data_IF_084892019851
#
_entry.id   IF_084892019851
#
_cell.length_a   1.000
_cell.length_b   1.000
_cell.length_c   1.000
_cell.angle_alpha   90.00
_cell.angle_beta   90.00
_cell.angle_gamma   90.00
#
_symmetry.space_group_name_H-M   'P 1'
#
loop_
_entity.id
_entity.type
_entity.pdbx_description
1 polymer ?
#
# COMPACT_ATOMS: atom_id res chain seq x y z
N UNK A 1 -29.46 -31.80 -33.39
CA UNK A 1 -29.66 -30.61 -33.87
C UNK A 1 -28.51 -29.93 -33.43
N UNK A 2 -27.37 -29.20 -33.68
CA UNK A 2 -26.03 -28.76 -32.89
C UNK A 2 -26.55 -26.95 -32.83
N UNK A 3 -26.91 -26.59 -32.15
CA UNK A 3 -27.58 -25.43 -32.09
C UNK A 3 -26.03 -24.64 -31.46
N UNK A 4 -25.09 -23.98 -31.85
CA UNK A 4 -23.63 -23.01 -32.33
C UNK A 4 -24.43 -22.10 -31.41
N UNK A 5 -24.93 -21.65 -30.63
CA UNK A 5 -25.22 -20.08 -29.95
C UNK A 5 -23.87 -20.08 -29.71
N UNK A 6 -23.12 -18.79 -29.79
CA UNK A 6 -21.81 -18.41 -29.32
C UNK A 6 -22.13 -17.13 -28.57
N UNK A 7 -22.28 -17.70 -27.03
CA UNK A 7 -22.84 -16.51 -25.68
C UNK A 7 -21.15 -15.98 -25.67
N UNK A 8 -21.06 -14.66 -26.11
CA UNK A 8 -19.53 -13.90 -26.15
C UNK A 8 -20.16 -12.71 -25.22
N UNK A 9 -20.23 -12.93 -23.66
CA UNK A 9 -19.68 -12.02 -22.83
C UNK A 9 -18.92 -11.52 -22.35
N UNK A 10 -18.19 -10.48 -23.25
CA UNK A 10 -17.67 -9.47 -23.46
C UNK A 10 -17.60 -8.47 -22.30
N UNK A 11 -16.91 -8.95 -21.12
CA UNK A 11 -16.42 -7.83 -20.65
C UNK A 11 -15.44 -6.87 -20.76
N UNK A 12 -15.74 -5.70 -21.21
CA UNK A 12 -14.81 -4.70 -21.72
C UNK A 12 -14.23 -3.98 -20.54
N UNK A 13 -12.73 -4.17 -20.19
CA UNK A 13 -11.73 -2.64 -20.16
C UNK A 13 -10.46 -3.64 -20.08
N UNK A 14 -9.68 -2.67 -20.99
CA UNK A 14 -8.80 -3.15 -21.55
C UNK A 14 -7.33 -2.69 -20.62
N UNK A 15 -6.46 -3.11 -20.18
CA UNK A 15 -4.92 -2.98 -20.36
C UNK A 15 -4.11 -4.44 -20.25
N UNK A 16 -3.75 -4.81 -21.67
CA UNK A 16 -2.31 -5.55 -21.45
C UNK A 16 -1.54 -5.23 -22.29
N UNK A 17 -0.26 -5.08 -21.61
CA UNK A 17 1.09 -4.89 -21.71
C UNK A 17 1.79 -5.59 -20.58
N UNK A 18 2.01 -6.61 -20.73
CA UNK A 18 3.13 -7.72 -19.71
C UNK A 18 4.20 -7.60 -20.55
N UNK A 19 5.10 -6.80 -20.14
CA UNK A 19 6.53 -6.74 -20.75
C UNK A 19 7.57 -7.72 -19.42
N UNK A 20 7.41 -8.75 -19.76
CA UNK A 20 8.85 -9.07 -19.19
C UNK A 20 10.22 -9.15 -19.18
N UNK A 21 10.41 -7.87 -18.02
CA UNK A 21 11.71 -7.78 -17.71
C UNK A 21 12.58 -8.03 -16.62
N UNK A 22 13.00 -9.26 -15.93
CA UNK A 22 13.69 -9.65 -14.88
C UNK A 22 14.78 -8.78 -15.38
N UNK A 23 15.20 -7.68 -14.75
CA UNK A 23 16.79 -7.45 -14.90
C UNK A 23 16.91 -7.40 -13.17
N UNK A 24 18.21 -7.81 -12.98
CA UNK A 24 18.50 -7.77 -11.57
C UNK A 24 19.15 -6.55 -11.43
N UNK A 25 18.53 -6.18 -10.20
CA UNK A 25 19.53 -4.49 -9.98
C UNK A 25 20.28 -5.00 -9.79
N UNK A 26 21.59 -5.02 -9.77
CA UNK A 26 23.02 -4.43 -9.44
C UNK A 26 23.07 -3.70 -8.26
N UNK A 27 23.58 -3.75 -7.09
CA UNK A 27 23.46 -2.66 -5.91
C UNK A 27 24.99 -1.97 -6.23
N UNK A 28 24.41 -0.55 -7.02
CA UNK A 28 24.87 0.15 -7.16
C UNK A 28 24.65 1.13 -5.32
N UNK A 29 25.59 1.37 -4.70
CA UNK A 29 25.86 1.89 -3.68
C UNK A 29 25.98 3.27 -3.86
N UNK A 30 24.97 4.19 -4.37
CA UNK A 30 25.24 5.50 -4.51
C UNK A 30 25.35 6.10 -2.96
N UNK A 31 26.61 6.26 -2.50
CA UNK A 31 26.90 7.16 -1.31
C UNK A 31 26.26 8.33 -1.82
N UNK A 32 25.02 9.08 -1.13
CA UNK A 32 24.63 9.88 -0.90
C UNK A 32 26.01 11.54 -0.45
N UNK A 33 26.63 12.20 -0.88
CA UNK A 33 27.18 13.05 -0.61
C UNK A 33 26.73 14.09 -0.06
N UNK A 34 26.62 14.04 1.46
CA UNK A 34 26.37 15.26 2.16
C UNK A 34 27.74 15.74 2.46
N UNK A 35 27.34 17.04 1.54
CA UNK A 35 28.26 18.54 2.24
C UNK A 35 28.39 19.23 3.28
N UNK A 36 29.00 18.64 4.03
CA UNK A 36 29.55 19.77 5.15
C UNK A 36 29.00 21.17 4.94
N UNK A 37 28.06 21.56 5.93
CA UNK A 37 27.28 22.70 5.99
C UNK A 37 28.36 23.86 7.68
N UNK A 38 28.68 24.96 7.97
CA UNK A 38 29.54 25.22 8.58
C UNK A 38 28.81 25.57 9.74
N UNK A 39 29.94 25.17 10.62
CA UNK A 39 29.97 25.30 12.45
C UNK A 39 29.97 27.25 12.76
N UNK A 40 28.92 27.56 12.23
CA UNK A 40 28.88 29.26 13.48
C UNK A 40 27.77 29.89 12.85
N UNK A 41 27.20 29.51 14.17
CA UNK A 41 25.79 30.81 14.28
C UNK A 41 25.57 30.58 15.81
N UNK A 42 25.43 32.06 16.37
CA UNK A 42 25.49 32.25 17.66
C UNK A 42 24.18 31.60 18.68
N UNK A 43 23.49 31.53 19.24
CA UNK A 43 22.27 31.53 20.15
C UNK A 43 22.39 32.91 20.44
N UNK A 44 21.10 33.60 19.88
CA UNK A 44 20.84 34.71 19.79
C UNK A 44 19.15 34.77 20.79
N UNK A 45 19.39 35.50 21.43
CA UNK A 45 17.68 35.09 22.45
C UNK A 45 16.59 36.52 21.94
N UNK A 46 15.65 36.14 21.94
CA UNK A 46 14.51 36.81 22.04
C UNK A 46 14.41 37.69 20.74
N UNK A 47 13.31 37.22 19.89
CA UNK A 47 12.64 38.13 19.12
C UNK A 47 11.63 37.66 18.01
N UNK A 48 10.49 37.30 18.04
CA UNK A 48 9.65 37.52 16.75
C UNK A 48 9.64 36.06 15.95
N UNK A 49 9.72 34.74 15.85
CA UNK A 49 9.45 34.22 15.07
C UNK A 49 8.20 34.16 13.67
N UNK A 50 8.92 35.01 12.86
CA UNK A 50 8.09 34.50 11.62
C UNK A 50 8.70 33.18 11.34
N UNK A 51 7.71 32.62 11.24
CA UNK A 51 7.62 31.02 10.47
C UNK A 51 8.26 30.84 8.98
N UNK A 52 9.44 30.62 8.90
CA UNK A 52 10.62 30.57 7.82
C UNK A 52 9.96 29.11 6.81
N UNK A 53 9.10 29.17 5.80
CA UNK A 53 7.93 27.63 5.63
C UNK A 53 9.10 26.81 4.94
N UNK A 54 8.39 25.44 4.85
CA UNK A 54 8.89 24.67 4.46
C UNK A 54 9.39 24.80 3.08
N UNK A 55 10.57 24.43 2.41
CA UNK A 55 11.13 24.74 1.25
C UNK A 55 11.43 23.48 0.74
N UNK A 56 10.85 23.29 -0.80
CA UNK A 56 10.89 22.22 -1.36
C UNK A 56 11.69 22.50 -2.84
N UNK A 57 12.91 22.24 -3.28
CA UNK A 57 13.86 22.38 -4.71
C UNK A 57 14.06 21.29 -5.35
N UNK A 58 13.80 20.75 -6.80
CA UNK A 58 14.19 20.12 -6.97
C UNK A 58 15.11 20.58 -8.52
N UNK A 59 15.98 20.08 -8.89
CA UNK A 59 16.72 19.56 -9.83
C UNK A 59 16.55 18.60 -10.69
N UNK A 60 17.16 18.82 -12.35
CA UNK A 60 16.87 17.88 -12.93
C UNK A 60 18.58 16.99 -13.12
N UNK A 61 18.70 15.72 -12.98
CA UNK A 61 19.86 14.99 -13.25
C UNK A 61 19.97 14.41 -14.22
N UNK A 62 19.43 14.04 -14.84
CA UNK A 62 19.67 13.83 -16.40
C UNK A 62 17.42 13.13 -16.78
N UNK A 63 17.51 13.18 -18.15
CA UNK A 63 16.27 13.13 -18.43
C UNK A 63 15.68 11.22 -18.02
N UNK A 64 14.19 11.94 -17.04
CA UNK A 64 13.54 11.54 -16.12
C UNK A 64 14.09 10.86 -14.95
N UNK A 65 14.83 11.45 -13.96
CA UNK A 65 15.33 11.68 -13.16
C UNK A 65 15.78 12.98 -12.43
N UNK A 66 14.98 13.08 -11.07
CA UNK A 66 15.06 14.31 -10.14
C UNK A 66 15.54 14.64 -9.22
N UNK A 67 16.86 15.48 -8.46
CA UNK A 67 16.95 15.04 -7.11
C UNK A 67 16.12 16.72 -6.41
N UNK A 68 15.05 15.99 -4.98
CA UNK A 68 14.69 16.67 -4.58
C UNK A 68 14.98 16.71 -3.41
N UNK A 69 15.26 17.86 -2.83
CA UNK A 69 15.39 18.49 -1.57
C UNK A 69 14.71 19.05 -0.78
N UNK A 70 14.07 18.63 0.58
CA UNK A 70 13.03 18.88 1.41
C UNK A 70 14.23 19.76 2.70
N UNK A 71 13.57 20.97 2.62
CA UNK A 71 13.81 21.88 4.28
C UNK A 71 13.03 22.14 5.29
N UNK A 72 12.98 21.45 6.01
CA UNK A 72 11.71 21.94 7.40
C UNK A 72 12.52 22.38 8.84
N UNK A 73 11.68 23.15 9.62
CA UNK A 73 12.08 23.03 11.14
C UNK A 73 11.89 21.91 11.96
N UNK A 74 12.32 21.94 12.97
CA UNK A 74 12.20 21.15 13.98
C UNK A 74 12.82 20.99 15.46
N UNK A 75 12.53 21.77 16.09
CA UNK A 75 12.72 21.63 17.46
C UNK A 75 13.76 22.58 17.70
N UNK A 76 14.16 23.81 16.86
CA UNK A 76 14.73 24.48 17.01
C UNK A 76 15.34 24.50 15.91
N UNK A 77 15.85 23.71 15.32
CA UNK A 77 16.94 23.01 14.44
C UNK A 77 15.99 22.90 12.69
N UNK A 78 16.69 23.82 11.92
CA UNK A 78 16.37 23.36 10.43
C UNK A 78 16.92 22.22 9.10
N UNK A 79 16.59 21.36 9.18
CA UNK A 79 16.40 19.74 8.83
C UNK A 79 16.36 19.95 7.24
N UNK A 80 17.12 19.25 6.45
CA UNK A 80 17.68 18.63 5.43
C UNK A 80 17.40 17.37 4.76
N UNK A 81 16.61 17.45 3.93
CA UNK A 81 16.75 15.59 3.29
C UNK A 81 16.85 15.72 1.70
N UNK A 82 17.50 15.33 1.06
CA UNK A 82 17.66 14.54 -0.31
C UNK A 82 16.89 13.92 -1.36
N UNK A 83 16.07 13.15 -1.97
CA UNK A 83 15.87 12.45 -2.40
C UNK A 83 16.13 12.22 -4.19
N UNK A 84 16.61 11.11 -4.01
CA UNK A 84 16.45 10.83 -5.83
C UNK A 84 14.84 10.17 -6.57
N UNK A 85 14.03 10.91 -7.20
CA UNK A 85 13.02 10.57 -7.95
C UNK A 85 13.12 10.09 -9.69
N UNK A 86 12.68 9.10 -10.09
CA UNK A 86 12.56 8.73 -11.17
C UNK A 86 11.40 8.15 -11.95
N UNK A 87 11.05 8.72 -13.12
CA UNK A 87 9.49 8.89 -13.66
C UNK A 87 9.02 7.67 -13.89
N UNK A 88 10.31 6.97 -14.30
CA UNK A 88 9.55 5.56 -14.92
C UNK A 88 9.54 4.45 -13.44
N UNK A 89 9.89 4.84 -12.42
CA UNK A 89 9.61 4.20 -10.94
C UNK A 89 8.13 4.57 -10.63
N UNK A 90 7.93 6.26 -10.61
CA UNK A 90 6.59 6.78 -10.48
C UNK A 90 5.72 6.10 -11.34
N UNK A 91 5.57 5.87 -12.88
CA UNK A 91 5.17 5.49 -13.76
C UNK A 91 4.54 3.78 -13.23
N UNK A 92 5.46 3.05 -12.67
CA UNK A 92 5.36 1.76 -12.86
C UNK A 92 4.50 1.83 -11.14
N UNK A 93 4.44 2.44 -10.31
CA UNK A 93 3.67 3.21 -9.46
C UNK A 93 2.26 2.92 -9.54
N UNK A 94 2.07 4.27 -10.45
CA UNK A 94 0.71 4.68 -10.73
C UNK A 94 0.15 3.20 -11.98
N UNK A 95 0.69 2.29 -12.39
CA UNK A 95 0.50 1.25 -13.19
C UNK A 95 -0.34 -0.27 -12.16
N UNK A 96 -0.03 0.00 -10.34
CA UNK A 96 0.30 -0.84 -9.96
C UNK A 96 -1.90 -0.91 -9.57
N UNK A 97 -2.28 -2.01 -9.14
CA UNK A 97 -3.67 -2.12 -8.77
C UNK A 97 -4.20 -1.62 -7.15
N UNK A 98 -4.54 -0.75 -6.72
CA UNK A 98 -5.12 -0.10 -5.98
C UNK A 98 -6.14 -0.95 -4.91
N UNK A 99 -6.43 -2.46 -5.46
CA UNK A 99 -7.34 -3.38 -5.37
C UNK A 99 -6.18 -4.23 -3.79
N UNK A 100 -5.73 -3.41 -2.57
CA UNK A 100 -5.77 -3.73 -1.80
C UNK A 100 -5.67 -3.38 -0.31
N UNK A 101 -5.28 -3.60 0.68
CA UNK A 101 -5.85 -2.94 2.30
C UNK A 101 -4.15 -2.04 2.26
N UNK A 102 -4.86 -0.78 3.46
CA UNK A 102 -3.90 -0.08 3.65
C UNK A 102 -2.86 -0.18 4.21
N UNK A 103 -2.48 -1.11 5.07
CA UNK A 103 -1.56 -1.77 5.78
C UNK A 103 -0.33 -2.46 4.49
N UNK A 104 -0.53 -2.71 3.32
CA UNK A 104 -0.29 -3.69 2.07
C UNK A 104 0.30 -1.97 1.08
N UNK A 105 -0.18 -1.27 1.65
CA UNK A 105 0.74 0.10 1.13
C UNK A 105 1.76 0.36 1.65
N UNK A 106 1.60 0.40 3.13
CA UNK A 106 2.66 1.14 4.20
C UNK A 106 3.70 0.16 4.23
N UNK A 107 3.52 -1.29 3.82
CA UNK A 107 4.68 -2.14 4.12
C UNK A 107 5.21 -2.84 2.32
N UNK A 108 4.57 -1.78 1.81
CA UNK A 108 5.46 -2.56 -0.04
C UNK A 108 6.98 -2.48 0.36
N UNK A 109 7.35 -3.97 -0.60
CA UNK A 109 8.64 -4.13 -0.73
C UNK A 109 9.40 -3.21 -1.57
N UNK A 110 8.56 -3.17 -2.68
CA UNK A 110 8.85 -2.09 -4.31
C UNK A 110 9.85 -0.58 -3.50
N UNK A 111 9.45 -0.23 -2.29
CA UNK A 111 10.13 0.92 -1.78
C UNK A 111 11.37 0.74 -0.52
N UNK A 112 11.37 -0.12 -0.19
CA UNK A 112 11.95 -0.60 1.30
C UNK A 112 13.35 -0.29 0.98
N UNK A 113 13.86 -0.26 0.14
CA UNK A 113 15.36 0.70 -0.56
C UNK A 113 15.34 2.13 0.14
N UNK A 114 13.86 2.47 0.05
CA UNK A 114 14.05 4.72 -0.38
C UNK A 114 13.78 4.72 1.20
N UNK A 115 12.55 3.78 2.04
CA UNK A 115 12.40 4.01 3.02
C UNK A 115 13.40 3.98 4.07
N UNK A 116 13.94 2.92 3.66
CA UNK A 116 15.11 2.54 4.49
C UNK A 116 16.60 3.93 4.79
N UNK A 117 16.92 3.93 3.33
CA UNK A 117 17.34 5.36 3.35
C UNK A 117 16.88 6.81 3.71
N UNK A 118 15.62 6.67 3.82
CA UNK A 118 14.84 7.90 4.63
C UNK A 118 15.39 8.28 6.25
N UNK A 119 14.82 6.66 6.90
CA UNK A 119 15.34 6.35 8.13
C UNK A 119 16.69 6.54 8.80
N UNK A 120 17.36 5.79 8.02
CA UNK A 120 18.69 6.07 8.11
C UNK A 120 19.39 7.03 8.30
N UNK A 121 18.96 8.03 7.66
CA UNK A 121 19.29 9.87 7.18
C UNK A 121 18.87 10.09 8.74
N UNK A 122 17.44 10.38 8.77
CA UNK A 122 16.77 10.90 9.67
C UNK A 122 17.46 10.62 10.97
N UNK A 123 17.83 9.42 11.57
CA UNK A 123 18.21 8.82 12.61
C UNK A 123 19.55 9.22 12.57
N UNK A 124 20.66 9.44 11.54
CA UNK A 124 22.16 9.83 11.42
C UNK A 124 22.00 11.17 11.65
N UNK A 125 20.99 12.25 11.00
CA UNK A 125 21.35 13.80 11.10
C UNK A 125 20.64 14.05 13.00
N UNK A 126 20.03 13.15 13.35
CA UNK A 126 19.54 13.68 14.73
C UNK A 126 20.51 13.11 15.91
N UNK A 127 21.34 11.77 15.80
CA UNK A 127 22.53 11.49 16.07
C UNK A 127 23.32 12.58 16.19
N UNK A 128 23.78 13.53 15.07
CA UNK A 128 24.81 14.21 14.64
C UNK A 128 24.39 15.47 15.28
N UNK A 129 23.20 15.97 15.53
CA UNK A 129 22.36 17.27 16.41
C UNK A 129 22.37 17.22 17.86
N UNK A 130 22.26 15.51 18.46
CA UNK A 130 22.28 15.39 19.32
C UNK A 130 20.43 15.62 19.93
N UNK A 131 19.79 15.16 19.34
CA UNK A 131 18.18 15.42 19.56
C UNK A 131 17.68 14.22 20.33
N UNK A 132 17.11 14.51 21.62
CA UNK A 132 16.82 13.47 22.36
C UNK A 132 15.97 12.07 21.69
N UNK A 133 16.26 10.89 22.07
CA UNK A 133 15.50 9.38 21.36
C UNK A 133 14.08 9.88 21.26
N UNK A 134 13.37 10.25 22.25
CA UNK A 134 12.15 10.65 22.49
C UNK A 134 11.63 11.73 21.23
N UNK A 135 12.34 12.81 20.71
CA UNK A 135 11.94 13.50 19.69
C UNK A 135 11.71 12.93 18.54
N UNK A 136 12.69 11.63 18.10
CA UNK A 136 13.21 11.22 16.80
C UNK A 136 11.92 11.12 16.29
N UNK A 137 10.47 10.35 16.68
CA UNK A 137 9.20 10.51 15.98
C UNK A 137 8.75 11.53 15.06
N UNK A 138 8.82 12.21 16.29
CA UNK A 138 8.26 13.54 15.68
C UNK A 138 8.89 14.30 14.72
N UNK A 139 10.67 14.13 14.63
CA UNK A 139 11.59 14.40 13.79
C UNK A 139 10.72 13.99 11.96
N UNK A 140 10.48 12.83 12.36
CA UNK A 140 10.22 12.00 11.22
C UNK A 140 8.61 12.65 10.60
N UNK A 141 7.37 12.77 11.77
CA UNK A 141 6.55 13.19 11.36
C UNK A 141 6.15 14.49 10.96
N UNK A 142 7.21 15.57 11.52
CA UNK A 142 7.15 16.80 10.89
C UNK A 142 7.98 16.81 9.29
N UNK A 143 9.00 15.99 9.21
CA UNK A 143 9.20 15.69 7.62
C UNK A 143 7.97 15.52 6.51
N UNK A 144 7.02 14.61 7.21
CA UNK A 144 5.96 14.44 6.43
C UNK A 144 4.94 15.48 6.73
N UNK A 145 4.52 16.53 7.79
CA UNK A 145 3.85 17.46 7.88
C UNK A 145 4.26 18.51 7.13
N UNK A 146 5.51 18.70 6.58
CA UNK A 146 6.23 19.39 5.96
C UNK A 146 6.01 19.34 3.96
N UNK A 147 4.84 18.47 3.58
CA UNK A 147 4.76 17.96 2.75
C UNK A 147 3.24 18.92 2.38
N UNK A 148 3.11 18.79 0.78
CA UNK A 148 1.82 19.66 0.61
C UNK A 148 0.63 19.08 0.85
N UNK A 149 -0.32 19.27 1.79
CA UNK A 149 -1.35 18.78 2.01
C UNK A 149 -2.56 18.61 0.55
N UNK A 150 -2.69 17.81 -0.44
CA UNK A 150 -3.82 17.37 -1.39
C UNK A 150 -4.78 16.92 -1.43
N UNK A 151 -5.79 17.00 -1.13
CA UNK A 151 -6.91 15.55 -1.62
C UNK A 151 -7.15 14.95 -2.56
N UNK A 152 -7.33 14.06 -2.40
CA UNK A 152 -7.27 13.16 -3.30
C UNK A 152 -8.25 13.50 -4.74
N UNK A 153 -9.35 14.02 -4.55
CA UNK A 153 -10.48 14.22 -5.76
C UNK A 153 -9.60 15.66 -6.50
N UNK A 154 -8.78 16.36 -5.91
CA UNK A 154 -7.96 17.55 -6.64
C UNK A 154 -6.77 17.06 -6.85
N UNK A 155 -6.14 16.27 -6.72
CA UNK A 155 -4.61 15.77 -7.20
C UNK A 155 -5.07 14.24 -8.26
N UNK A 156 -5.57 13.42 -7.80
CA UNK A 156 -5.85 12.25 -8.46
C UNK A 156 -7.35 11.95 -9.98
N UNK A 157 -8.32 12.89 -9.36
CA UNK A 157 -9.40 13.15 -9.74
C UNK A 157 -10.16 11.78 -9.57
N UNK A 158 -10.29 11.27 -8.90
CA UNK A 158 -10.89 10.20 -7.62
C UNK A 158 -11.28 10.39 -6.62
N UNK A 159 -12.22 9.77 -6.15
CA UNK A 159 -12.55 10.19 -4.32
C UNK A 159 -11.38 9.41 -3.17
N UNK A 160 -11.26 8.53 -3.54
CA UNK A 160 -10.24 7.84 -3.56
C UNK A 160 -8.93 7.06 -4.14
N UNK A 161 -7.77 7.29 -3.74
CA UNK A 161 -6.25 7.32 -4.61
C UNK A 161 -5.69 6.52 -3.55
N UNK A 162 -5.41 5.71 -3.29
CA UNK A 162 -4.15 5.37 -1.69
C UNK A 162 -3.11 5.52 -2.77
N UNK A 163 -1.99 6.50 -2.18
CA UNK A 163 -0.80 6.39 -2.92
C UNK A 163 0.30 5.73 -2.20
N UNK A 164 1.13 4.91 -3.08
CA UNK A 164 2.26 4.62 -1.93
C UNK A 164 3.23 5.26 -1.78
N UNK A 165 4.13 5.26 -0.50
CA UNK A 165 4.74 5.99 -0.35
C UNK A 165 5.89 6.64 -0.87
N UNK A 166 6.26 5.87 -1.98
CA UNK A 166 7.18 6.45 -3.69
C UNK A 166 6.32 7.05 -4.45
N UNK A 167 5.35 7.33 -4.42
CA UNK A 167 3.97 8.26 -4.95
C UNK A 167 3.87 9.55 -4.05
N UNK A 168 3.45 9.55 -3.22
CA UNK A 168 3.64 10.55 -2.02
C UNK A 168 4.79 11.45 -1.94
N UNK A 169 5.85 10.81 -2.24
CA UNK A 169 6.83 11.60 -2.09
C UNK A 169 7.10 12.06 -3.17
N UNK A 170 6.84 11.46 -4.43
CA UNK A 170 7.32 11.80 -5.64
C UNK A 170 6.08 12.99 -6.01
N UNK A 171 4.83 13.28 -5.33
CA UNK A 171 3.58 14.13 -5.52
C UNK A 171 4.10 15.29 -4.76
N UNK A 172 5.23 15.11 -3.86
CA UNK A 172 5.81 16.36 -2.61
C UNK A 172 4.25 16.38 -1.40
N UNK A 173 3.14 15.17 -1.22
CA UNK A 173 2.01 15.77 -0.61
C UNK A 173 1.14 14.62 -1.07
N UNK A 174 0.18 14.62 -0.34
CA UNK A 174 -1.00 13.84 0.10
C UNK A 174 -2.11 14.34 0.96
N UNK A 175 -3.23 13.35 1.08
CA UNK A 175 -3.99 13.49 1.92
C UNK A 175 -3.92 12.93 3.14
N UNK A 176 -4.55 12.88 4.02
CA UNK A 176 -4.68 12.12 5.42
C UNK A 176 -3.85 10.81 5.18
N UNK A 177 -4.55 9.64 4.09
CA UNK A 177 -4.26 8.90 3.99
C UNK A 177 -2.81 8.70 4.00
N UNK A 178 -2.42 9.21 2.39
CA UNK A 178 -1.45 9.11 2.16
C UNK A 178 -0.17 9.31 2.77
N UNK A 179 -0.11 10.61 3.80
CA UNK A 179 0.41 10.64 4.65
C UNK A 179 0.65 9.84 6.09
N UNK A 180 -0.42 9.61 6.71
CA UNK A 180 -0.30 8.26 7.14
C UNK A 180 0.04 6.85 7.30
N UNK A 181 0.19 6.54 5.80
CA UNK A 181 0.63 5.69 4.92
C UNK A 181 1.96 5.78 5.36
N UNK A 182 3.01 7.01 4.78
CA UNK A 182 4.76 6.71 4.68
C UNK A 182 5.18 6.85 5.74
N UNK A 183 4.27 7.94 6.68
CA UNK A 183 5.04 7.74 8.20
C UNK A 183 4.95 6.55 8.94
N UNK A 184 3.91 5.86 8.64
CA UNK A 184 4.26 4.10 9.51
C UNK A 184 5.28 3.31 8.36
N UNK A 185 5.22 3.93 7.75
CA UNK A 185 6.61 2.95 6.87
C UNK A 185 7.87 3.11 7.40
N UNK A 186 7.96 4.72 7.36
CA UNK A 186 9.45 5.34 8.00
C UNK A 186 9.26 4.98 9.44
N UNK A 187 8.30 5.07 10.03
CA UNK A 187 9.06 4.91 11.98
C UNK A 187 8.60 3.23 12.42
N UNK A 188 8.17 2.51 11.01
CA UNK A 188 8.29 1.00 11.29
C UNK A 188 9.80 0.71 11.11
N UNK A 189 10.33 1.04 9.76
CA UNK A 189 11.61 0.68 9.80
C UNK A 189 13.04 1.86 10.53
N UNK A 190 12.48 2.84 11.21
CA UNK A 190 12.74 2.92 12.41
C UNK A 190 12.74 2.61 13.58
N UNK A 191 12.53 1.68 13.95
CA UNK A 191 12.01 0.43 14.79
C UNK A 191 11.14 0.96 15.83
N UNK A 192 9.94 1.79 15.47
CA UNK A 192 8.57 2.29 16.04
C UNK A 192 7.86 1.24 16.20
N UNK A 193 7.28 0.75 16.93
CA UNK A 193 5.87 -0.09 17.04
C UNK A 193 4.90 0.84 16.66
N UNK A 194 4.77 0.96 15.56
CA UNK A 194 2.83 1.77 14.90
C UNK A 194 1.99 1.03 14.20
N UNK A 195 0.96 1.78 14.28
CA UNK A 195 -0.36 1.57 13.46
C UNK A 195 -0.97 2.49 12.72
N UNK A 196 -1.67 2.05 11.84
CA UNK A 196 -2.82 3.13 11.37
C UNK A 196 -3.97 3.18 12.63
N UNK A 197 -4.54 4.59 11.92
CA UNK A 197 -5.92 4.66 13.11
C UNK A 197 -6.61 5.33 11.92
N UNK A 198 -7.75 4.36 11.35
CA UNK A 198 -9.05 4.80 10.42
C UNK A 198 -9.92 5.19 11.37
N UNK A 199 -10.61 6.74 10.91
CA UNK A 199 -11.24 7.28 11.47
C UNK A 199 -12.57 7.71 10.09
N UNK A 200 -14.04 7.94 10.37
CA UNK A 200 -14.68 8.40 9.76
C UNK A 200 -14.09 9.58 8.71
N UNK A 201 -13.82 9.51 7.27
CA UNK A 201 -12.79 10.38 6.71
C UNK A 201 -11.90 11.03 7.02
N UNK A 202 -11.08 9.94 8.00
CA UNK A 202 -9.45 10.73 8.09
C UNK A 202 -9.16 9.42 8.64
N UNK A 203 -7.78 9.77 8.51
CA UNK A 203 -6.64 8.85 9.11
C UNK A 203 -5.60 9.46 9.42
N UNK A 204 -5.29 8.80 10.97
CA UNK A 204 -3.66 9.09 11.64
C UNK A 204 -2.96 8.19 11.82
N UNK A 205 -1.81 8.14 12.56
CA UNK A 205 -1.12 6.91 12.97
C UNK A 205 -1.25 6.89 14.18
N UNK A 206 -0.93 5.50 14.81
CA UNK A 206 -0.42 5.37 16.16
C UNK A 206 0.78 4.77 16.63
N UNK A 207 1.22 5.76 17.37
CA UNK A 207 2.65 5.28 18.09
C UNK A 207 2.33 4.34 19.76
N UNK A 208 3.19 3.30 19.43
CA UNK A 208 3.09 3.00 21.17
C UNK A 208 4.16 4.06 21.67
N UNK A 209 3.26 3.96 22.99
CA UNK A 209 4.19 4.46 23.98
C UNK A 209 4.06 3.71 25.48
N UNK A 210 4.56 4.24 26.60
CA UNK A 210 3.88 4.01 27.81
C UNK A 210 2.51 4.37 28.17
N UNK A 211 2.25 3.53 28.90
CA UNK A 211 0.75 3.96 29.43
C UNK A 211 0.66 5.17 30.43
N UNK A 212 2.12 5.46 30.51
CA UNK A 212 1.80 7.09 31.76
C UNK A 212 1.94 8.24 30.55
N UNK A 213 1.97 7.79 29.10
CA UNK A 213 2.38 8.96 28.63
C UNK A 213 1.23 9.87 28.26
N UNK A 214 0.99 11.21 28.10
CA UNK A 214 -0.29 12.10 28.34
C UNK A 214 -0.70 12.01 26.60
N UNK A 215 -2.11 12.18 26.36
CA UNK A 215 -3.12 12.11 25.54
C UNK A 215 -3.97 11.11 25.09
N UNK A 216 -4.40 11.47 23.85
CA UNK A 216 -5.41 10.27 23.71
C UNK A 216 -4.11 8.82 22.98
N UNK A 217 -4.86 7.57 23.22
CA UNK A 217 -4.60 6.67 23.09
C UNK A 217 -5.41 6.01 23.17
N UNK A 218 -5.06 4.61 22.10
CA UNK A 218 -6.38 3.33 21.63
C UNK A 218 -5.14 2.41 22.12
N UNK A 219 -5.91 0.93 22.68
CA UNK A 219 -5.89 -0.49 23.19
C UNK A 219 -5.53 -1.09 21.73
N UNK A 220 -4.85 -1.85 21.69
CA UNK A 220 -4.70 -3.48 20.50
C UNK A 220 -3.12 -4.07 21.02
N UNK A 221 -4.21 -5.47 21.29
CA UNK A 221 -3.04 -6.32 21.67
C UNK A 221 -2.29 -6.26 23.45
N UNK A 222 -2.78 -5.66 23.57
CA UNK A 222 -2.30 -4.81 25.31
C UNK A 222 -1.28 -3.89 25.48
N UNK A 223 -1.22 -3.10 24.22
CA UNK A 223 -0.30 -2.07 24.07
C UNK A 223 -1.18 -1.19 23.50
N UNK A 224 -0.56 0.40 23.77
CA UNK A 224 -1.32 1.64 24.13
C UNK A 224 -0.84 2.21 22.71
N UNK A 225 -1.76 3.05 21.73
CA UNK A 225 -1.15 3.66 20.47
C UNK A 225 -1.60 4.75 21.13
N UNK A 226 -0.78 6.03 21.34
CA UNK A 226 -1.08 7.08 21.25
C UNK A 226 -1.28 7.89 19.61
N UNK A 227 -2.10 8.68 19.60
CA UNK A 227 -2.32 9.16 18.48
C UNK A 227 -1.44 9.99 17.97
N UNK A 228 -0.97 10.43 16.54
CA UNK A 228 -0.11 11.12 15.88
C UNK A 228 -0.75 11.62 14.67
N UNK A 229 -0.74 12.96 14.50
CA UNK A 229 -1.42 13.76 13.34
C UNK A 229 -0.49 13.75 12.61
N UNK A 230 -0.72 13.53 11.12
CA UNK A 230 0.37 13.76 9.94
C UNK A 230 -0.23 14.76 9.20
N UNK A 231 -1.03 15.36 9.29
CA UNK A 231 -1.94 16.36 8.48
C UNK A 231 -1.93 17.68 9.40
N UNK A 232 -1.53 18.69 8.50
CA UNK A 232 -1.41 19.95 9.53
C UNK A 232 0.36 19.89 10.17
N UNK A 233 0.37 20.76 11.42
CA UNK A 233 1.73 21.35 11.80
C UNK A 233 1.92 21.65 13.21
N UNK A 234 2.69 21.15 13.32
CA UNK A 234 3.29 21.05 14.92
C UNK A 234 2.15 20.10 15.92
N UNK A 235 1.86 19.12 15.51
CA UNK A 235 1.13 17.84 16.18
C UNK A 235 1.91 16.95 16.90
N UNK A 236 1.49 16.95 18.45
CA UNK A 236 2.65 16.36 19.19
C UNK A 236 1.74 15.27 19.06
N UNK A 237 2.73 14.25 19.83
CA UNK A 237 2.36 12.74 19.85
C UNK A 237 1.63 12.40 21.47
N UNK A 238 0.19 11.87 21.16
CA UNK A 238 -0.89 12.19 22.11
C UNK A 238 -2.16 13.18 21.93
N UNK A 239 -1.88 14.07 20.97
CA UNK A 239 -2.84 15.47 21.02
C UNK A 239 -3.46 14.93 19.56
N UNK A 240 -4.74 14.86 19.32
CA UNK A 240 -6.13 14.93 18.91
C UNK A 240 -6.86 15.88 18.50
N UNK A 241 -7.07 16.15 16.65
CA UNK A 241 -7.79 17.25 16.99
C UNK A 241 -9.44 17.34 18.02
N UNK A 242 -10.01 18.06 18.34
CA UNK A 242 -11.32 18.34 19.00
C UNK A 242 -12.59 17.54 18.32
N UNK A 243 -11.92 17.70 16.56
CA UNK A 243 -13.24 17.23 15.96
C UNK A 243 -13.95 15.80 15.40
N UNK A 244 -12.24 14.96 16.59
CA UNK A 244 -12.24 13.53 16.45
C UNK A 244 -12.47 12.57 17.91
N UNK A 245 -12.44 13.90 19.04
CA UNK A 245 -12.65 13.28 19.97
C UNK A 245 -13.60 12.16 20.53
N UNK A 246 -14.82 12.24 20.06
CA UNK A 246 -15.47 11.12 20.01
C UNK A 246 -16.07 9.94 18.91
N UNK A 247 -15.10 10.26 17.63
CA UNK A 247 -15.50 9.22 16.48
C UNK A 247 -14.94 7.96 16.64
N UNK A 248 -15.54 6.75 16.28
CA UNK A 248 -14.86 5.83 16.40
C UNK A 248 -13.72 5.40 15.66
N UNK A 249 -12.47 4.90 15.93
CA UNK A 249 -11.52 4.75 15.33
C UNK A 249 -10.85 2.98 15.40
N UNK A 250 -10.96 2.93 14.49
CA UNK A 250 -10.08 1.30 14.17
C UNK A 250 -9.20 1.11 13.91
N UNK A 251 -7.77 0.52 14.80
CA UNK A 251 -6.82 0.42 15.00
C UNK A 251 -6.40 -0.75 14.04
N UNK A 252 -5.51 -0.43 12.89
CA UNK A 252 -5.41 -0.87 11.57
C UNK A 252 -4.17 -1.36 11.98
N UNK A 253 -3.07 -2.86 12.55
CA UNK A 253 -1.70 -3.23 12.07
C UNK A 253 -1.37 -3.28 11.02
N UNK A 254 -0.25 -2.70 11.00
CA UNK A 254 0.80 -2.81 9.42
C UNK A 254 1.78 -3.84 9.80
N UNK A 255 1.60 -4.98 8.87
CA UNK A 255 2.32 -5.89 9.09
C UNK A 255 2.59 -6.60 7.65
N UNK A 256 3.94 -7.19 7.19
CA UNK A 256 3.94 -8.04 5.85
C UNK A 256 2.85 -9.26 5.85
N UNK A 257 2.51 -9.28 4.74
CA UNK A 257 1.79 -10.90 4.51
C UNK A 257 1.25 -10.40 2.53
N UNK A 258 1.25 -12.02 2.65
CA UNK A 258 0.66 -12.06 0.93
C UNK A 258 -0.70 -11.91 1.17
N UNK A 259 -1.16 -11.23 -0.11
CA UNK A 259 -2.55 -10.99 -0.25
C UNK A 259 -2.96 -11.23 -1.97
N UNK A 260 -4.07 -12.15 -2.24
CA UNK A 260 -4.05 -12.11 -3.83
C UNK A 260 -5.70 -11.38 -4.41
N UNK A 261 -5.52 -11.08 -5.29
CA UNK A 261 -6.54 -10.32 -6.13
C UNK A 261 -6.81 -11.85 -7.46
N UNK A 262 -8.06 -12.20 -7.11
CA UNK A 262 -8.59 -13.35 -8.14
C UNK A 262 -9.41 -12.57 -9.28
N UNK A 263 -9.06 -12.96 -10.60
CA UNK A 263 -10.11 -12.74 -11.81
C UNK A 263 -10.45 -13.86 -12.60
N UNK A 264 -11.38 -13.92 -13.23
CA UNK A 264 -11.83 -15.09 -13.68
C UNK A 264 -12.13 -14.47 -15.35
N UNK A 265 -11.97 -15.87 -16.64
CA UNK A 265 -12.79 -15.79 -17.70
C UNK A 265 -13.52 -17.12 -17.62
N UNK A 266 -14.72 -17.00 -17.94
CA UNK A 266 -15.53 -18.65 -18.14
C UNK A 266 -15.87 -18.84 -19.29
N UNK A 267 -15.62 -19.17 -20.68
CA UNK A 267 -16.84 -20.14 -21.66
C UNK A 267 -17.59 -21.20 -21.01
N UNK A 268 -18.74 -21.52 -21.75
CA UNK A 268 -19.74 -22.45 -21.64
C UNK A 268 -20.59 -22.87 -22.99
N UNK A 269 -20.18 -24.24 -23.39
CA UNK A 269 -20.99 -25.14 -24.40
C UNK A 269 -21.88 -25.88 -23.28
N UNK A 270 -23.06 -25.75 -23.86
CA UNK A 270 -24.41 -26.66 -23.75
C UNK A 270 -25.04 -27.21 -24.58
N UNK A 271 -26.27 -27.89 -23.51
CA UNK A 271 -27.10 -28.77 -24.67
C UNK A 271 -28.08 -29.78 -23.65
N UNK A 272 -29.19 -29.93 -23.84
CA UNK A 272 -30.21 -30.56 -23.55
C UNK A 272 -29.86 -31.28 -22.28
N UNK A 273 -28.41 -31.88 -22.37
CA UNK A 273 -27.73 -33.21 -21.24
C UNK A 273 -27.10 -32.55 -20.24
N UNK A 274 -26.28 -32.06 -20.93
CA UNK A 274 -24.94 -31.17 -19.95
C UNK A 274 -24.37 -29.93 -20.50
N UNK A 275 -23.71 -28.94 -19.78
CA UNK A 275 -23.05 -27.76 -19.90
C UNK A 275 -21.34 -28.55 -19.73
N UNK A 276 -20.82 -27.83 -20.03
CA UNK A 276 -19.08 -28.27 -20.31
C UNK A 276 -18.89 -26.37 -20.41
N UNK A 277 -17.82 -26.05 -19.21
CA UNK A 277 -17.44 -25.18 -19.11
C UNK A 277 -16.46 -25.02 -18.55
N UNK A 278 -15.27 -24.13 -19.26
CA UNK A 278 -13.84 -24.21 -19.63
C UNK A 278 -13.61 -22.37 -18.84
N UNK A 279 -12.39 -22.48 -18.06
CA UNK A 279 -12.70 -21.42 -17.01
C UNK A 279 -10.88 -21.02 -17.19
N UNK A 280 -10.82 -19.79 -17.59
CA UNK A 280 -9.45 -19.44 -17.42
C UNK A 280 -9.51 -17.96 -16.27
N UNK A 281 -8.84 -18.23 -14.97
CA UNK A 281 -8.33 -17.85 -13.55
C UNK A 281 -6.69 -16.79 -14.19
N UNK A 282 -7.27 -15.79 -13.26
CA UNK A 282 -5.80 -14.72 -13.14
C UNK A 282 -5.29 -14.54 -11.46
N UNK A 283 -4.61 -14.99 -11.12
CA UNK A 283 -4.52 -14.58 -9.46
C UNK A 283 -3.13 -13.72 -9.60
N UNK A 284 -3.01 -12.52 -9.06
CA UNK A 284 -1.93 -11.57 -8.57
C UNK A 284 -1.84 -11.56 -7.30
N UNK A 285 -0.52 -11.62 -6.76
CA UNK A 285 0.26 -11.38 -5.62
C UNK A 285 0.22 -10.16 -5.25
N UNK A 286 -0.61 -9.51 -4.68
CA UNK A 286 -0.80 -7.66 -4.24
C UNK A 286 -0.31 -7.49 -2.84
N UNK A 287 -0.11 -8.25 -1.58
CA UNK A 287 0.41 -8.64 -1.07
C UNK A 287 1.86 -8.02 -0.82
N UNK A 288 2.76 -7.88 0.31
CA UNK A 288 4.47 -7.47 0.78
C UNK A 288 5.13 -8.74 0.76
N UNK A 289 4.14 -10.30 0.75
CA UNK A 289 5.20 -11.12 1.09
C UNK A 289 4.55 -12.13 0.05
N UNK A 290 5.60 -13.27 -0.10
CA UNK A 290 5.50 -14.53 -1.28
C UNK A 290 3.65 -15.38 -1.02
N UNK A 291 3.60 -15.14 -1.42
CA UNK A 291 2.27 -16.63 -1.48
C UNK A 291 2.81 -17.49 -1.48
N UNK A 292 2.65 -18.71 -0.40
CA UNK A 292 3.53 -19.88 -0.41
C UNK A 292 2.58 -21.00 -1.15
N UNK A 293 2.55 -21.95 -1.49
CA UNK A 293 2.15 -23.34 -1.94
C UNK A 293 0.80 -22.80 -2.21
N UNK A 294 0.21 -21.85 -2.89
CA UNK A 294 -1.03 -21.58 -3.13
C UNK A 294 -1.53 -22.37 -4.32
N UNK A 295 -3.13 -22.82 -4.29
CA UNK A 295 -3.85 -23.45 -4.94
C UNK A 295 -4.75 -22.69 -5.73
N UNK A 296 -4.80 -23.15 -7.30
CA UNK A 296 -6.49 -22.65 -7.44
C UNK A 296 -7.22 -23.78 -7.59
N UNK A 297 -8.29 -23.61 -6.72
CA UNK A 297 -9.26 -24.12 -6.82
C UNK A 297 -10.83 -23.25 -8.03
N UNK A 298 -11.21 -24.68 -9.20
CA UNK A 298 -12.35 -23.82 -9.66
C UNK A 298 -13.28 -25.23 -9.68
N UNK A 299 -14.34 -24.50 -9.04
CA UNK A 299 -15.65 -25.83 -9.32
C UNK A 299 -16.86 -25.00 -9.66
N UNK A 300 -18.11 -25.92 -10.31
CA UNK A 300 -19.55 -25.61 -10.76
C UNK A 300 -20.12 -25.53 -9.41
N UNK A 301 -20.51 -24.54 -9.06
CA UNK A 301 -21.09 -24.78 -7.45
C UNK A 301 -22.89 -24.76 -7.83
N UNK A 302 -23.50 -25.46 -6.91
CA UNK A 302 -25.19 -25.75 -7.36
C UNK A 302 -25.86 -24.42 -6.78
N UNK A 303 -27.21 -23.97 -6.96
CA UNK A 303 -27.80 -22.95 -6.03
C UNK A 303 -28.07 -23.33 -4.75
N UNK A 304 -27.89 -24.54 -4.31
CA UNK A 304 -28.56 -24.59 -2.81
C UNK A 304 -26.66 -24.45 -2.19
N UNK A 305 -25.45 -24.21 -2.82
CA UNK A 305 -24.83 -23.33 -2.45
C UNK A 305 -23.60 -24.18 -1.91
N UNK A 306 -24.46 -25.67 -1.28
CA UNK A 306 -23.57 -26.68 -0.65
C UNK A 306 -23.13 -28.00 -1.45
N UNK A 307 -23.85 -28.07 -2.85
CA UNK A 307 -23.14 -28.81 -3.75
C UNK A 307 -22.32 -28.30 -4.69
N UNK A 308 -21.05 -28.78 -5.58
CA UNK A 308 -20.54 -28.98 -6.31
C UNK A 308 -20.85 -29.97 -7.58
N UNK A 309 -21.00 -29.34 -8.83
CA UNK A 309 -21.38 -30.28 -9.74
C UNK A 309 -19.75 -30.80 -10.45
N UNK A 310 -18.65 -30.42 -9.81
CA UNK A 310 -17.92 -30.52 -10.66
C UNK A 310 -16.62 -29.64 -10.24
N UNK A 311 -15.11 -29.89 -9.60
CA UNK A 311 -14.10 -29.08 -9.67
C UNK A 311 -12.84 -29.80 -10.16
N UNK A 312 -12.04 -28.39 -10.84
CA UNK A 312 -10.48 -28.61 -10.71
C UNK A 312 -9.83 -27.64 -9.92
N UNK A 313 -8.53 -28.42 -9.42
CA UNK A 313 -7.53 -27.55 -9.02
C UNK A 313 -6.37 -27.16 -9.52
N UNK A 314 -5.52 -26.61 -9.57
CA UNK A 314 -4.33 -26.32 -10.13
C UNK A 314 -3.09 -27.05 -8.77
N UNK A 315 -1.76 -27.32 -10.04
CA UNK A 315 -0.91 -27.66 -8.88
C UNK A 315 -0.30 -26.51 -7.96
N UNK A 316 0.21 -26.40 -6.71
CA UNK A 316 0.42 -25.57 -5.51
C UNK A 316 1.65 -24.71 -6.53
N UNK A 317 1.64 -22.85 -6.37
CA UNK A 317 2.48 -22.34 -7.13
C UNK A 317 3.02 -21.59 -6.25
N UNK A 318 4.21 -20.87 -5.67
CA UNK A 318 4.54 -20.07 -5.25
C UNK A 318 4.85 -18.65 -5.88
N UNK A 319 3.93 -17.59 -5.87
CA UNK A 319 4.04 -15.95 -5.99
C UNK A 319 4.44 -14.89 -5.59
N UNK A 320 5.77 -14.50 -6.05
CA UNK A 320 6.08 -13.42 -5.49
C UNK A 320 5.26 -12.15 -5.43
N UNK A 321 5.81 -10.97 -4.55
CA UNK A 321 5.00 -9.66 -4.74
C UNK A 321 4.99 -8.83 -6.19
N UNK A 322 3.49 -8.22 -6.45
CA UNK A 322 2.92 -8.29 -7.96
C UNK A 322 3.36 -9.37 -8.89
N UNK A 323 3.60 -10.99 -8.70
CA UNK A 323 3.44 -11.71 -9.48
C UNK A 323 2.10 -12.14 -9.82
N UNK A 324 2.22 -12.69 -11.19
CA UNK A 324 0.78 -13.31 -11.78
C UNK A 324 1.07 -14.85 -11.98
N UNK A 325 -0.27 -15.34 -11.98
CA UNK A 325 -0.44 -16.44 -12.35
C UNK A 325 -1.23 -16.79 -13.06
N UNK A 326 -1.42 -17.56 -14.31
CA UNK A 326 -2.50 -18.25 -14.57
C UNK A 326 -2.96 -19.36 -14.74
N UNK A 327 -4.15 -19.65 -14.69
CA UNK A 327 -4.53 -21.06 -14.77
C UNK A 327 -6.11 -21.31 -15.32
N UNK A 328 -6.30 -22.36 -16.62
CA UNK A 328 -7.11 -22.75 -16.86
C UNK A 328 -7.82 -24.27 -16.33
N UNK A 329 -8.77 -24.03 -15.95
CA UNK A 329 -9.77 -25.22 -15.89
C UNK A 329 -10.26 -25.42 -16.93
N UNK A 330 -10.08 -26.89 -17.85
CA UNK A 330 -11.07 -27.09 -18.70
C UNK A 330 -12.03 -28.46 -18.60
N UNK A 331 -13.18 -28.51 -19.21
CA UNK A 331 -13.87 -29.49 -19.51
C UNK A 331 -15.25 -29.94 -18.02
N UNK A 332 -14.93 -28.24 -17.11
CA UNK A 332 -16.08 -28.87 -16.18
C UNK A 332 -17.14 -29.05 -16.31
N UNK A 333 -17.85 -30.11 -15.45
CA UNK A 333 -19.58 -30.37 -16.46
C UNK A 333 -20.84 -30.35 -15.22
N UNK A 334 -21.82 -29.85 -16.06
CA UNK A 334 -22.78 -29.78 -14.92
C UNK A 334 -24.03 -30.56 -15.68
N UNK A 335 -24.66 -31.26 -14.91
CA UNK A 335 -26.12 -31.80 -16.26
C UNK A 335 -26.72 -30.77 -16.53
N UNK A 336 -27.81 -31.33 -17.67
CA UNK A 336 -28.51 -30.27 -18.46
C UNK A 336 -30.40 -29.95 -17.66
N UNK A 337 -30.62 -28.65 -17.51
CA UNK A 337 -31.34 -27.98 -17.32
C UNK A 337 -31.06 -27.61 -15.44
N UNK A 338 -29.87 -27.85 -15.47
CA UNK A 338 -29.62 -27.03 -13.84
C UNK A 338 -28.90 -25.69 -13.89
N UNK A 339 -29.03 -25.12 -12.96
CA UNK A 339 -28.64 -23.51 -12.40
C UNK A 339 -27.49 -23.85 -11.79
N UNK A 340 -26.51 -23.24 -12.30
CA UNK A 340 -24.75 -23.11 -11.54
C UNK A 340 -24.60 -22.03 -11.11
N UNK A 341 -23.14 -21.58 -10.71
CA UNK A 341 -21.93 -20.31 -11.07
C UNK A 341 -20.67 -21.18 -10.91
N UNK A 342 -19.99 -20.27 -11.84
CA UNK A 342 -18.40 -20.62 -11.67
C UNK A 342 -17.79 -20.40 -10.02
N UNK A 343 -17.45 -21.02 -8.91
CA UNK A 343 -16.75 -20.49 -7.56
C UNK A 343 -15.34 -20.64 -8.18
N UNK A 344 -14.59 -20.08 -7.95
CA UNK A 344 -12.99 -19.92 -7.70
C UNK A 344 -12.41 -19.27 -6.37
N UNK A 345 -11.62 -20.37 -5.62
CA UNK A 345 -10.99 -20.18 -4.64
C UNK A 345 -9.63 -19.81 -4.48
N UNK A 346 -8.44 -19.19 -4.03
CA UNK A 346 -7.29 -19.75 -3.96
C UNK A 346 -7.03 -19.62 -2.65
N UNK A 347 -5.85 -20.75 -2.07
CA UNK A 347 -5.95 -21.40 -0.52
C UNK A 347 -4.26 -21.34 -1.11
N UNK A 348 -3.58 -20.74 0.31
CA UNK A 348 -2.28 -21.45 0.33
C UNK A 348 -1.70 -21.50 1.40
N UNK A 349 -0.44 -21.72 2.39
CA UNK A 349 0.33 -22.09 3.10
C UNK A 349 -0.14 -20.64 4.46
N UNK A 350 0.71 -20.05 3.79
CA UNK A 350 0.71 -18.71 5.07
C UNK A 350 -0.34 -17.34 3.95
N UNK A 351 -1.50 -17.75 3.14
CA UNK A 351 -2.43 -17.37 2.86
C UNK A 351 -3.58 -17.17 2.90
N UNK A 352 -4.45 -16.27 3.75
CA UNK A 352 -5.83 -15.87 3.55
C UNK A 352 -6.86 -16.30 2.64
N UNK A 353 -7.75 -17.15 2.43
CA UNK A 353 -8.57 -17.94 1.06
C UNK A 353 -8.89 -16.36 0.71
N UNK A 354 -8.74 -16.49 -0.71
CA UNK A 354 -9.62 -15.56 -1.43
C UNK A 354 -10.52 -16.16 -2.35
N UNK A 355 -11.70 -15.80 -2.37
CA UNK A 355 -12.84 -16.71 -3.00
C UNK A 355 -13.71 -15.05 -4.41
N UNK A 356 -14.28 -15.89 -5.19
CA UNK A 356 -15.06 -15.16 -6.40
C UNK A 356 -15.86 -16.05 -6.95
N UNK A 357 -16.58 -15.48 -7.33
CA UNK A 357 -17.98 -16.05 -7.94
C UNK A 357 -18.65 -15.32 -9.13
N UNK A 358 -19.17 -16.25 -10.03
CA UNK A 358 -19.97 -15.92 -11.03
C UNK A 358 -21.18 -15.33 -10.71
N UNK A 359 -22.22 -14.59 -11.63
CA UNK A 359 -23.42 -14.82 -11.57
C UNK A 359 -24.24 -16.32 -11.98
N UNK A 360 -25.68 -16.27 -11.32
CA UNK A 360 -26.14 -17.90 -11.35
C UNK A 360 -26.07 -17.63 -13.16
N UNK A 361 -26.01 -18.94 -13.59
CA UNK A 361 -26.25 -19.67 -15.18
C UNK A 361 -27.70 -20.76 -14.99
N UNK A 362 -28.39 -20.64 -16.04
CA UNK A 362 -29.27 -21.73 -16.45
C UNK A 362 -29.22 -22.35 -17.25
N UNK A 363 -28.77 -23.60 -17.97
CA UNK A 363 -28.57 -24.32 -19.14
C UNK A 363 -29.69 -25.56 -19.08
#
# INVERSE_FOLDING_TARGET
>A
MKARIKLTFIFLLVYMAAVLFFWPFSEGSAVSGNKKIDKNLPRETGGNYNSSEALVTEELIEPGKSSRSYSWNYEGYRWHLTLLLDDKLYSAYESRTRKRDYDLFASDPYDDWLIKNIADTLVSLSNEYGLEEKKIPGLCVSFIQSLNYTSDLTSSGYDQYPRFPYETLFDNGGDCEDTSILSVAILQEMGYDVVLLELPEHMALGIKCSPETRGRSFEYNNNHYYYLETTGSNWEIGEMPEEYEDEPVEVIPVYRRPLVNLDFSAQCEYSQKEGVVDVNVTLRNVGSEVAENTTVYVALQAEDGSKIWDQIESDPVIIEPEGAYQFTAKGLRVPGGRTFRVYVRALGENLFSEEITSEWVSI
#
